data_IF_087876837343
#
_entry.id   IF_087876837343
#
_cell.length_a   1.000
_cell.length_b   1.000
_cell.length_c   1.000
_cell.angle_alpha   90.00
_cell.angle_beta   90.00
_cell.angle_gamma   90.00
#
_symmetry.space_group_name_H-M   'P 1'
#
loop_
_entity.id
_entity.type
_entity.pdbx_description
1 polymer ?
#
# COMPACT_ATOMS: atom_id res chain seq x y z
N UNK A 1 -21.88 -14.29 18.98
CA UNK A 1 -20.54 -13.76 17.51
C UNK A 1 -19.52 -14.41 17.65
N UNK A 2 -19.12 -15.06 16.23
CA UNK A 2 -17.88 -15.65 16.18
C UNK A 2 -16.66 -15.06 16.65
N UNK A 3 -15.53 -15.53 17.29
CA UNK A 3 -14.46 -14.82 17.47
C UNK A 3 -13.81 -14.17 16.57
N UNK A 4 -13.98 -14.28 15.66
CA UNK A 4 -13.72 -13.31 14.22
C UNK A 4 -14.00 -11.95 14.25
N UNK A 5 -15.17 -11.64 14.89
CA UNK A 5 -16.00 -10.15 15.29
C UNK A 5 -15.63 -9.76 16.29
N UNK A 6 -15.01 -10.84 17.33
CA UNK A 6 -15.09 -10.16 18.80
C UNK A 6 -14.84 -8.15 18.87
N UNK A 7 -14.37 -7.91 17.94
CA UNK A 7 -14.30 -6.35 18.36
C UNK A 7 -15.37 -5.64 18.06
N UNK A 8 -16.48 -6.21 17.06
CA UNK A 8 -17.26 -5.45 17.01
C UNK A 8 -18.56 -5.34 18.07
N UNK A 9 -18.35 -5.86 19.47
CA UNK A 9 -19.11 -5.59 20.30
C UNK A 9 -18.85 -4.38 20.83
N UNK A 10 -17.90 -3.92 21.18
CA UNK A 10 -17.67 -2.19 21.36
C UNK A 10 -17.96 -1.29 20.26
N UNK A 11 -19.30 -0.68 20.69
CA UNK A 11 -19.92 0.47 20.06
C UNK A 11 -19.35 1.36 19.44
N UNK A 12 -18.04 1.92 19.94
CA UNK A 12 -17.23 3.24 19.47
C UNK A 12 -16.43 2.29 17.99
N UNK A 13 -15.96 0.54 18.34
CA UNK A 13 -15.17 0.31 17.34
C UNK A 13 -16.49 0.16 15.53
N UNK A 14 -17.55 -0.07 15.82
CA UNK A 14 -18.70 -0.37 14.96
C UNK A 14 -18.88 0.76 14.11
N UNK A 15 -18.76 1.75 14.95
CA UNK A 15 -18.53 3.17 14.43
C UNK A 15 -17.36 3.80 13.42
N UNK A 16 -16.43 3.44 13.91
CA UNK A 16 -14.81 3.39 13.50
C UNK A 16 -14.86 2.81 12.56
N UNK A 17 -14.80 1.10 12.71
CA UNK A 17 -15.31 0.29 11.34
C UNK A 17 -15.79 0.82 9.85
N UNK A 18 -17.31 0.56 10.06
CA UNK A 18 -17.96 1.01 9.00
C UNK A 18 -17.41 2.39 8.39
N UNK A 19 -17.47 3.55 9.49
CA UNK A 19 -16.99 4.73 8.63
C UNK A 19 -15.36 4.52 7.87
N UNK A 20 -14.76 4.12 8.44
CA UNK A 20 -13.18 3.24 7.75
C UNK A 20 -13.61 2.90 6.84
N UNK A 21 -14.20 1.61 6.46
CA UNK A 21 -14.26 0.94 5.74
C UNK A 21 -15.07 2.34 4.30
N UNK A 22 -15.84 3.10 4.21
CA UNK A 22 -16.55 4.01 3.64
C UNK A 22 -15.43 5.15 3.18
N UNK A 23 -14.71 5.62 3.97
CA UNK A 23 -13.70 6.48 3.67
C UNK A 23 -12.00 6.16 2.85
N UNK A 24 -12.14 4.42 3.18
CA UNK A 24 -10.83 4.09 2.37
C UNK A 24 -11.43 4.02 1.25
N UNK A 25 -12.69 3.05 0.80
CA UNK A 25 -13.01 3.24 -0.30
C UNK A 25 -13.25 4.78 -0.97
N UNK A 26 -13.71 6.08 -0.33
CA UNK A 26 -13.25 7.20 -0.77
C UNK A 26 -11.91 7.62 -1.56
N UNK A 27 -11.09 6.95 -0.77
CA UNK A 27 -9.64 7.52 -0.76
C UNK A 27 -9.34 6.56 -2.31
N UNK A 28 -9.60 5.08 -2.13
CA UNK A 28 -9.30 4.71 -3.66
C UNK A 28 -9.89 4.81 -5.34
N UNK A 29 -11.50 5.41 -4.34
CA UNK A 29 -12.15 5.87 -5.73
C UNK A 29 -11.57 7.26 -6.19
N UNK A 30 -11.27 7.93 -5.23
CA UNK A 30 -10.87 9.58 -5.68
C UNK A 30 -9.54 9.16 -6.47
N UNK A 31 -8.47 8.64 -6.80
CA UNK A 31 -6.99 8.22 -6.81
C UNK A 31 -7.00 7.93 -8.14
N UNK A 32 -8.02 6.62 -8.24
CA UNK A 32 -8.58 6.76 -10.14
C UNK A 32 -9.47 8.03 -10.41
N UNK A 33 -10.20 8.27 -9.69
CA UNK A 33 -10.66 9.67 -10.85
C UNK A 33 -9.78 10.63 -11.10
N UNK A 34 -8.58 10.85 -10.14
CA UNK A 34 -7.30 11.80 -9.92
C UNK A 34 -6.67 11.46 -11.43
N UNK A 35 -6.41 10.40 -11.39
CA UNK A 35 -5.34 9.65 -12.26
C UNK A 35 -5.92 9.63 -13.72
N UNK A 36 -7.09 9.49 -13.65
CA UNK A 36 -7.93 9.20 -14.72
C UNK A 36 -8.48 10.81 -15.71
N UNK A 37 -8.45 11.91 -14.13
CA UNK A 37 -8.72 13.26 -14.66
C UNK A 37 -7.23 13.89 -15.55
N UNK A 38 -6.34 14.06 -14.71
CA UNK A 38 -5.12 14.18 -15.38
C UNK A 38 -4.38 13.00 -16.56
N UNK A 39 -4.98 12.34 -16.67
CA UNK A 39 -4.35 11.59 -17.92
C UNK A 39 -5.10 12.07 -18.57
N UNK A 40 -6.66 11.98 -19.02
CA UNK A 40 -7.71 11.84 -20.13
C UNK A 40 -7.96 13.76 -20.23
N UNK A 41 -8.16 14.49 -18.98
CA UNK A 41 -8.62 15.84 -19.16
C UNK A 41 -7.73 17.11 -19.49
N UNK A 42 -6.78 16.67 -18.87
CA UNK A 42 -5.76 17.94 -18.89
C UNK A 42 -4.61 17.70 -19.11
N UNK A 43 -4.36 16.22 -19.86
CA UNK A 43 -2.91 16.33 -20.52
C UNK A 43 -3.77 15.27 -21.44
N UNK A 44 -2.82 14.90 -22.47
CA UNK A 44 -2.94 13.88 -23.55
C UNK A 44 -2.19 12.63 -23.60
N UNK A 45 -2.68 12.28 -22.59
CA UNK A 45 -2.50 11.27 -22.29
C UNK A 45 -0.32 11.04 -21.71
N UNK A 46 -0.37 12.38 -21.23
CA UNK A 46 0.92 12.09 -20.78
C UNK A 46 0.82 11.26 -19.12
N UNK A 47 1.29 10.64 -19.13
CA UNK A 47 1.51 9.67 -17.77
C UNK A 47 3.05 10.45 -16.96
N UNK A 48 3.91 10.80 -17.26
CA UNK A 48 4.57 11.31 -16.67
C UNK A 48 4.01 12.31 -15.57
N UNK A 49 2.76 13.17 -16.00
CA UNK A 49 2.11 13.82 -15.21
C UNK A 49 1.57 13.33 -13.93
N UNK A 50 1.09 12.28 -14.15
CA UNK A 50 0.16 10.81 -13.70
C UNK A 50 1.37 10.90 -12.82
N UNK A 51 2.36 10.27 -12.95
CA UNK A 51 3.69 10.17 -12.08
C UNK A 51 4.21 10.74 -11.14
N UNK A 52 3.97 12.08 -11.72
CA UNK A 52 4.34 13.45 -10.75
C UNK A 52 3.43 13.82 -9.89
N UNK A 53 1.92 13.95 -9.88
CA UNK A 53 1.12 13.88 -9.55
C UNK A 53 0.52 13.02 -7.63
N UNK A 54 1.29 11.59 -8.16
CA UNK A 54 1.00 10.45 -7.69
C UNK A 54 2.68 10.88 -6.35
N UNK A 55 3.69 11.09 -7.15
CA UNK A 55 4.79 11.43 -6.46
C UNK A 55 4.24 12.58 -5.38
N UNK A 56 3.88 13.55 -5.61
CA UNK A 56 3.76 14.86 -5.12
C UNK A 56 2.71 14.29 -4.00
N UNK A 57 1.82 13.41 -3.95
CA UNK A 57 0.59 12.62 -2.86
C UNK A 57 1.50 11.91 -1.99
N UNK A 58 2.80 11.46 -2.33
CA UNK A 58 3.78 10.45 -0.97
C UNK A 58 4.62 11.05 -0.89
N UNK A 59 5.12 12.70 -1.64
CA UNK A 59 6.56 12.91 -1.21
C UNK A 59 6.13 13.34 0.80
N UNK A 60 4.78 13.76 1.26
CA UNK A 60 5.07 14.76 2.53
C UNK A 60 4.76 13.43 3.33
N UNK A 61 4.79 12.25 2.88
CA UNK A 61 4.63 11.26 4.05
C UNK A 61 6.12 10.98 3.93
N UNK A 62 7.10 11.26 3.41
CA UNK A 62 8.38 10.60 3.72
C UNK A 62 9.06 12.20 4.17
N UNK A 63 8.94 13.14 3.79
CA UNK A 63 9.35 14.79 4.23
C UNK A 63 8.62 15.06 5.78
N UNK A 64 7.31 14.38 6.27
CA UNK A 64 6.74 15.04 7.14
C UNK A 64 6.78 13.88 8.49
N UNK A 65 6.84 12.51 7.84
CA UNK A 65 6.98 11.66 9.00
C UNK A 65 7.11 11.60 10.28
N UNK A 66 8.23 12.02 10.59
CA UNK A 66 8.60 12.49 11.48
C UNK A 66 8.15 13.61 12.67
N UNK A 67 7.52 14.47 12.32
CA UNK A 67 7.00 15.11 13.10
C UNK A 67 5.13 14.83 13.17
N UNK A 68 5.02 14.27 12.14
CA UNK A 68 3.27 14.03 12.04
C UNK A 68 3.15 12.70 13.34
N UNK A 69 4.21 12.09 13.54
CA UNK A 69 4.11 10.96 14.58
C UNK A 69 4.07 12.00 16.30
N UNK A 70 5.07 12.97 16.27
CA UNK A 70 5.13 13.95 17.62
C UNK A 70 3.51 14.28 17.24
N UNK A 71 3.13 15.09 16.04
CA UNK A 71 1.68 16.07 16.52
C UNK A 71 0.49 14.79 16.91
N UNK A 72 0.37 13.77 15.90
CA UNK A 72 -0.29 12.37 16.39
C UNK A 72 -0.63 11.87 18.06
N UNK A 73 0.72 12.34 18.92
CA UNK A 73 1.11 11.97 20.27
C UNK A 73 1.01 13.34 20.95
N UNK A 74 0.52 14.21 20.39
CA UNK A 74 0.38 15.90 21.35
C UNK A 74 -1.29 16.08 20.93
N UNK A 75 -1.92 15.69 20.29
CA UNK A 75 -3.41 15.80 20.06
C UNK A 75 -4.35 14.72 20.16
N UNK A 76 -5.53 14.84 20.95
CA UNK A 76 -6.04 13.59 21.21
C UNK A 76 -6.13 13.18 19.74
N UNK A 77 -6.42 11.55 19.50
CA UNK A 77 -6.59 11.00 18.58
C UNK A 77 -7.96 11.46 17.43
N UNK A 78 -9.23 11.48 18.50
CA UNK A 78 -10.62 12.04 17.72
C UNK A 78 -10.35 12.93 17.19
N UNK A 79 -10.14 14.33 17.73
CA UNK A 79 -9.97 15.71 17.15
C UNK A 79 -9.32 15.74 16.15
N UNK A 80 -7.84 15.07 16.22
CA UNK A 80 -6.86 15.15 14.95
C UNK A 80 -7.71 14.19 13.90
N UNK A 81 -8.18 12.97 13.83
CA UNK A 81 -8.22 12.55 13.06
C UNK A 81 -9.73 12.96 12.26
N UNK A 82 -10.76 14.16 13.61
CA UNK A 82 -11.85 14.40 12.51
C UNK A 82 -11.32 15.64 12.12
N UNK A 83 -10.33 16.53 12.20
CA UNK A 83 -9.93 17.41 11.20
C UNK A 83 -8.81 16.82 10.19
N UNK A 84 -8.27 15.59 10.02
CA UNK A 84 -7.65 15.06 8.72
C UNK A 84 -8.47 14.81 7.76
N UNK A 85 -10.03 14.21 8.71
CA UNK A 85 -11.03 13.62 7.54
C UNK A 85 -11.39 14.78 6.90
N UNK A 86 -11.84 15.99 7.95
CA UNK A 86 -12.28 17.15 7.22
C UNK A 86 -11.29 17.67 5.78
N UNK A 87 -10.15 18.16 6.28
CA UNK A 87 -9.33 18.12 5.59
C UNK A 87 -9.19 17.77 4.17
N UNK A 88 -9.17 16.58 4.32
CA UNK A 88 -9.11 15.70 2.93
C UNK A 88 -10.76 14.98 2.08
N UNK A 89 -11.57 15.39 2.96
CA UNK A 89 -12.79 15.45 2.45
C UNK A 89 -12.55 17.04 1.53
N UNK A 90 -12.73 17.81 1.75
CA UNK A 90 -12.08 19.35 1.60
C UNK A 90 -11.49 19.36 0.22
N UNK A 91 -10.50 18.63 0.36
CA UNK A 91 -9.38 18.80 -0.96
C UNK A 91 -10.20 18.03 -1.33
N UNK A 92 -10.87 17.25 -1.79
CA UNK A 92 -11.80 16.50 -2.47
C UNK A 92 -12.93 16.89 -3.07
N UNK A 93 -13.65 18.21 -2.16
CA UNK A 93 -14.57 18.58 -2.59
C UNK A 93 -14.36 19.91 -3.68
N UNK A 94 -12.92 20.77 -3.17
CA UNK A 94 -12.79 22.03 -4.50
C UNK A 94 -11.88 21.02 -5.37
N UNK A 95 -10.98 19.92 -5.67
CA UNK A 95 -11.15 18.95 -6.85
C UNK A 95 -12.34 19.20 -7.95
N UNK A 96 -13.81 18.38 -7.16
CA UNK A 96 -15.16 18.41 -7.44
C UNK A 96 -15.05 19.39 -8.23
N UNK A 97 -15.35 20.73 -7.71
CA UNK A 97 -15.81 21.95 -8.10
C UNK A 97 -14.85 22.60 -9.28
N UNK A 98 -13.85 22.42 -9.19
CA UNK A 98 -12.87 23.22 -10.28
C UNK A 98 -13.17 21.97 -11.59
N UNK A 99 -13.15 20.77 -11.61
CA UNK A 99 -13.41 19.82 -12.41
C UNK A 99 -15.03 19.86 -13.25
N UNK A 100 -16.30 20.28 -12.01
CA UNK A 100 -17.44 20.59 -12.83
C UNK A 100 -17.29 21.92 -13.97
N UNK A 101 -16.42 23.06 -12.76
CA UNK A 101 -16.78 24.48 -13.74
C UNK A 101 -15.32 24.40 -14.74
N UNK A 102 -15.09 23.59 -14.98
CA UNK A 102 -13.95 23.18 -16.36
C UNK A 102 -13.04 24.08 -16.03
N UNK A 103 -12.76 24.75 -14.72
CA UNK A 103 -11.52 25.60 -14.57
C UNK A 103 -10.18 25.10 -13.97
N UNK A 104 -10.50 23.33 -14.38
CA UNK A 104 -8.73 22.87 -14.19
C UNK A 104 -7.76 22.96 -15.03
N UNK A 105 -6.78 23.16 -14.45
CA UNK A 105 -5.29 23.05 -14.68
C UNK A 105 -4.60 22.15 -14.01
N UNK A 106 -3.05 21.74 -14.80
CA UNK A 106 -2.87 20.60 -13.66
C UNK A 106 -1.81 21.13 -12.29
N UNK A 107 -1.51 22.82 -12.90
CA UNK A 107 -1.02 22.65 -11.15
C UNK A 107 -2.01 22.94 -9.78
N UNK A 108 -3.24 22.82 -10.20
CA UNK A 108 -4.43 22.78 -9.40
C UNK A 108 -4.00 20.76 -8.61
N UNK A 109 -3.85 20.40 -9.59
CA UNK A 109 -3.82 18.95 -9.33
C UNK A 109 -2.47 18.79 -8.33
N UNK A 110 -1.64 19.25 -8.94
CA UNK A 110 0.05 19.60 -8.03
C UNK A 110 -0.21 19.71 -6.49
N UNK A 111 -0.97 20.88 -6.15
CA UNK A 111 -0.73 21.65 -5.19
C UNK A 111 -2.04 20.59 -3.78
N UNK A 112 -3.09 20.08 -4.41
CA UNK A 112 -4.35 19.65 -4.10
C UNK A 112 -3.60 18.09 -3.56
N UNK A 113 -2.74 17.50 -4.61
CA UNK A 113 -1.84 16.37 -4.35
C UNK A 113 -1.12 16.14 -3.18
N UNK A 114 -0.20 17.23 -3.00
CA UNK A 114 0.91 17.82 -2.37
C UNK A 114 -0.59 17.92 -0.80
N UNK A 115 -1.10 18.91 -0.45
CA UNK A 115 -2.16 19.07 0.48
C UNK A 115 -2.77 18.06 1.22
N UNK A 116 -3.26 16.82 0.32
CA UNK A 116 -3.68 16.02 0.54
C UNK A 116 -2.74 14.91 1.01
N UNK A 117 -1.83 14.48 0.82
CA UNK A 117 -0.52 13.57 0.93
C UNK A 117 0.09 14.34 2.28
N UNK A 118 0.07 15.74 2.60
CA UNK A 118 0.87 16.22 4.04
C UNK A 118 -0.57 15.88 4.57
N UNK A 119 -1.74 16.14 4.73
CA UNK A 119 -2.53 15.53 5.71
C UNK A 119 -2.51 13.93 5.63
N UNK A 120 -2.64 13.14 4.98
CA UNK A 120 -2.34 11.72 5.14
C UNK A 120 -0.79 11.67 5.77
N UNK A 121 -0.06 12.17 5.73
CA UNK A 121 1.22 11.85 6.97
C UNK A 121 0.61 11.99 7.83
N UNK A 122 -0.15 12.81 8.14
CA UNK A 122 -0.70 12.78 9.97
C UNK A 122 -1.34 11.91 10.16
N UNK A 123 -2.60 11.70 9.70
CA UNK A 123 -3.89 10.82 9.52
C UNK A 123 -3.35 9.42 9.52
N UNK A 124 -2.33 8.82 8.84
CA UNK A 124 -1.98 7.56 8.66
C UNK A 124 -1.88 6.67 10.55
N UNK A 125 -0.46 7.62 11.12
CA UNK A 125 -0.08 7.14 12.23
C UNK A 125 -1.20 7.71 13.62
N UNK A 126 -1.77 8.56 13.65
CA UNK A 126 -3.00 9.12 14.48
C UNK A 126 -4.33 8.15 14.05
N UNK A 127 -4.64 7.84 13.28
CA UNK A 127 -5.37 6.27 12.84
C UNK A 127 -5.12 5.03 13.34
N UNK A 128 -3.38 4.68 12.98
CA UNK A 128 -3.38 3.41 13.55
C UNK A 128 -3.38 3.26 15.18
N UNK A 129 -3.09 4.31 15.48
CA UNK A 129 -2.84 4.47 17.44
C UNK A 129 -4.20 4.78 17.81
N UNK A 130 -5.41 5.21 17.52
CA UNK A 130 -6.72 5.52 17.76
C UNK A 130 -7.67 4.11 17.81
N UNK A 131 -7.65 3.19 16.92
CA UNK A 131 -7.66 1.78 16.47
C UNK A 131 -7.58 1.29 18.66
N UNK A 132 -6.16 1.65 19.01
CA UNK A 132 -6.18 1.01 20.34
C UNK A 132 -7.11 1.93 21.89
N UNK A 133 -7.99 3.00 21.26
CA UNK A 133 -8.32 3.47 21.96
C UNK A 133 -9.80 3.24 21.84
N UNK A 134 -9.99 2.01 20.88
CA UNK A 134 -11.45 1.76 20.72
C UNK A 134 -11.93 0.14 21.46
N UNK A 135 -10.74 -0.42 21.66
CA UNK A 135 -10.56 -1.80 22.05
C UNK A 135 -10.01 -2.32 23.80
N UNK A 136 -10.39 -2.66 24.46
CA UNK A 136 -9.09 -3.28 25.43
C UNK A 136 -7.99 -4.10 24.77
N UNK A 137 -7.09 -4.34 25.45
CA UNK A 137 -5.62 -4.80 24.70
C UNK A 137 -5.83 -6.30 24.43
N UNK A 138 -6.82 -7.09 24.88
CA UNK A 138 -6.88 -8.32 24.61
C UNK A 138 -7.80 -8.33 23.19
N UNK A 139 -8.29 -7.51 23.09
CA UNK A 139 -8.76 -7.18 21.42
C UNK A 139 -8.49 -6.64 20.29
N UNK A 140 -7.13 -6.25 20.93
CA UNK A 140 -6.26 -5.31 19.82
C UNK A 140 -5.84 -5.90 18.51
N UNK A 141 -5.67 -7.54 18.45
CA UNK A 141 -5.32 -8.24 17.59
C UNK A 141 -6.18 -7.99 16.13
N UNK A 142 -7.54 -8.61 16.99
CA UNK A 142 -9.19 -8.36 16.10
C UNK A 142 -8.90 -7.36 15.30
N UNK A 143 -8.99 -5.80 16.60
CA UNK A 143 -10.05 -4.87 15.39
C UNK A 143 -8.70 -4.27 14.55
N UNK A 144 -7.21 -4.33 14.82
CA UNK A 144 -5.95 -4.59 14.05
C UNK A 144 -6.42 -5.56 12.13
N UNK A 145 -6.83 -6.48 13.00
CA UNK A 145 -6.95 -7.45 11.29
C UNK A 145 -8.66 -6.99 10.88
N UNK A 146 -9.53 -6.78 11.55
CA UNK A 146 -10.97 -6.12 10.93
C UNK A 146 -10.37 -5.32 10.17
N UNK A 147 -9.66 -4.16 10.60
CA UNK A 147 -8.92 -2.87 9.92
C UNK A 147 -8.58 -3.14 8.77
N UNK A 148 -7.73 -4.16 8.53
CA UNK A 148 -6.71 -4.65 7.46
C UNK A 148 -7.98 -4.87 6.74
N UNK A 149 -8.68 -5.78 6.74
CA UNK A 149 -9.83 -6.43 5.99
C UNK A 149 -10.47 -5.54 5.62
N UNK A 150 -10.85 -4.50 6.53
CA UNK A 150 -11.55 -2.77 5.79
C UNK A 150 -10.58 -2.28 4.87
N UNK A 151 -9.72 -2.29 4.83
CA UNK A 151 -8.74 -1.24 3.79
C UNK A 151 -8.64 -2.23 2.42
N UNK A 152 -8.52 -3.83 2.99
CA UNK A 152 -8.39 -4.55 1.37
C UNK A 152 -10.00 -4.97 0.53
N UNK A 153 -10.89 -4.78 1.25
CA UNK A 153 -12.25 -4.68 0.85
C UNK A 153 -12.02 -3.33 0.14
N UNK A 154 -11.87 -1.88 0.51
CA UNK A 154 -11.78 -0.79 0.04
C UNK A 154 -11.25 -0.91 -1.02
N UNK A 155 -9.84 -1.27 -0.96
CA UNK A 155 -8.50 -1.24 -2.46
C UNK A 155 -9.71 -2.23 -3.32
N UNK A 156 -10.22 -3.05 -3.41
CA UNK A 156 -11.24 -3.92 -4.27
C UNK A 156 -12.20 -3.03 -4.92
N UNK A 157 -12.99 -2.47 -3.92
CA UNK A 157 -14.56 -1.40 -4.14
C UNK A 157 -14.20 -0.17 -4.94
N UNK A 158 -13.14 0.23 -4.19
CA UNK A 158 -12.90 1.38 -4.69
C UNK A 158 -12.76 1.68 -6.19
N UNK A 159 -11.58 1.25 -6.88
CA UNK A 159 -11.48 2.08 -8.27
C UNK A 159 -12.67 0.91 -9.17
N UNK A 160 -12.51 -0.28 -8.79
CA UNK A 160 -14.34 -0.74 -9.49
C UNK A 160 -15.08 0.36 -9.42
N UNK A 161 -15.71 0.67 -8.10
CA UNK A 161 -16.84 2.09 -8.61
C UNK A 161 -16.23 3.30 -9.33
N UNK A 162 -15.42 3.85 -9.13
CA UNK A 162 -14.27 4.90 -9.98
C UNK A 162 -14.95 4.20 -10.96
N UNK A 163 -14.53 3.56 -11.99
CA UNK A 163 -14.80 3.40 -13.46
C UNK A 163 -16.20 3.59 -13.67
N UNK A 164 -16.79 2.95 -13.19
CA UNK A 164 -18.26 2.83 -13.25
C UNK A 164 -19.22 4.28 -12.94
N UNK A 165 -18.84 5.04 -12.02
CA UNK A 165 -19.38 6.33 -11.74
C UNK A 165 -18.77 7.68 -12.93
N UNK A 166 -17.51 7.41 -13.15
CA UNK A 166 -16.36 8.13 -14.10
C UNK A 166 -17.25 7.96 -15.05
N UNK A 167 -17.81 6.41 -15.97
CA UNK A 167 -19.01 6.45 -17.03
C UNK A 167 -20.33 7.02 -17.31
N UNK A 168 -20.40 6.91 -16.01
CA UNK A 168 -22.26 7.25 -15.42
C UNK A 168 -22.68 9.01 -15.42
N UNK A 169 -21.84 9.47 -14.86
CA UNK A 169 -22.10 10.79 -14.33
C UNK A 169 -20.64 12.09 -14.38
N UNK A 170 -19.76 11.44 -14.97
CA UNK A 170 -18.63 11.90 -15.27
C UNK A 170 -17.53 11.95 -13.98
N UNK A 171 -16.29 12.75 -14.51
CA UNK A 171 -15.14 12.73 -13.05
C UNK A 171 -15.48 13.21 -12.05
N UNK A 172 -16.37 14.87 -12.32
CA UNK A 172 -16.35 16.43 -11.08
C UNK A 172 -17.29 14.96 -10.06
N UNK A 173 -18.51 14.72 -10.19
CA UNK A 173 -19.32 13.86 -9.20
C UNK A 173 -18.49 12.87 -8.26
N UNK A 174 -17.75 12.13 -8.98
CA UNK A 174 -16.91 11.21 -8.05
C UNK A 174 -16.01 11.88 -6.72
N UNK A 175 -15.41 12.65 -7.27
CA UNK A 175 -14.63 13.99 -6.51
C UNK A 175 -16.09 14.35 -5.02
N UNK A 176 -17.10 14.64 -5.48
CA UNK A 176 -17.82 15.29 -4.98
C UNK A 176 -19.13 13.73 -4.09
N UNK A 177 -18.75 12.53 -4.40
CA UNK A 177 -19.07 11.40 -3.95
C UNK A 177 -18.17 11.34 -2.30
N UNK A 178 -17.01 11.28 -3.21
CA UNK A 178 -15.49 11.31 -2.06
C UNK A 178 -15.72 11.81 -0.80
N UNK A 179 -15.83 13.46 -0.97
CA UNK A 179 -15.92 14.37 -0.04
C UNK A 179 -17.33 14.12 0.90
N UNK A 180 -18.57 13.87 0.32
CA UNK A 180 -19.41 13.16 1.23
C UNK A 180 -18.73 11.82 2.24
N UNK A 181 -18.01 11.08 1.32
CA UNK A 181 -17.70 9.63 2.00
C UNK A 181 -17.12 9.84 2.85
N UNK A 182 -15.83 11.18 3.08
CA UNK A 182 -15.09 11.62 4.13
C UNK A 182 -16.23 12.18 5.66
N UNK A 183 -17.25 12.37 5.22
CA UNK A 183 -17.80 13.38 6.28
C UNK A 183 -18.41 11.83 7.18
N UNK A 184 -18.60 10.64 6.96
CA UNK A 184 -18.47 9.87 7.71
C UNK A 184 -17.73 9.04 8.64
N UNK A 185 -16.32 9.38 8.65
CA UNK A 185 -15.65 9.75 9.62
C UNK A 185 -15.60 10.54 10.82
N UNK A 186 -16.06 11.34 10.00
CA UNK A 186 -16.59 12.97 11.13
C UNK A 186 -17.30 12.70 12.19
N UNK A 187 -18.65 11.96 11.48
CA UNK A 187 -19.39 11.81 11.83
C UNK A 187 -19.55 10.96 12.75
N UNK A 188 -18.83 9.80 12.15
CA UNK A 188 -18.61 8.42 13.48
C UNK A 188 -17.56 8.96 14.70
N UNK A 189 -16.68 9.85 14.46
CA UNK A 189 -15.77 9.96 15.67
C UNK A 189 -16.84 11.53 16.28
N UNK A 190 -17.28 11.99 16.22
CA UNK A 190 -19.16 12.68 16.93
C UNK A 190 -19.56 11.95 17.47
N UNK A 191 -20.34 10.68 16.88
CA UNK A 191 -21.02 10.14 17.59
C UNK A 191 -20.46 9.27 18.94
N UNK A 192 -18.91 9.32 19.07
CA UNK A 192 -18.39 8.20 20.05
C UNK A 192 -18.81 8.45 21.34
N UNK A 193 -18.60 7.41 22.13
CA UNK A 193 -18.89 7.79 23.51
C UNK A 193 -17.30 8.35 24.22
N UNK A 194 -17.15 9.12 24.95
CA UNK A 194 -16.17 9.74 25.24
C UNK A 194 -15.62 8.66 26.56
N UNK A 195 -16.64 8.28 27.35
CA UNK A 195 -16.24 7.57 28.69
C UNK A 195 -16.20 5.96 28.26
N UNK A 196 -16.18 5.89 26.82
CA UNK A 196 -15.69 4.46 26.42
C UNK A 196 -14.58 4.38 25.70
N UNK A 197 -13.84 5.48 25.80
CA UNK A 197 -12.55 5.81 24.95
C UNK A 197 -11.24 4.63 25.88
N UNK A 198 -10.81 4.13 25.75
CA UNK A 198 -9.84 3.57 26.78
C UNK A 198 -8.31 3.98 26.47
N UNK A 199 -7.79 4.71 27.69
CA UNK A 199 -6.72 5.49 27.80
C UNK A 199 -5.76 4.90 26.42
N UNK A 200 -4.87 5.80 26.21
CA UNK A 200 -3.63 5.54 25.44
C UNK A 200 -2.40 5.29 26.44
N UNK A 201 -1.93 4.45 25.92
CA UNK A 201 -0.37 4.53 26.68
C UNK A 201 0.58 4.88 25.68
N UNK A 202 0.97 5.59 26.17
CA UNK A 202 2.54 6.86 25.50
C UNK A 202 3.78 5.99 25.63
N UNK A 203 4.03 5.11 24.35
CA UNK A 203 5.46 5.37 25.04
C UNK A 203 6.48 6.39 24.67
N UNK A 204 7.30 6.56 25.42
CA UNK A 204 7.99 7.61 25.25
C UNK A 204 9.06 7.10 24.40
N UNK A 205 9.33 8.66 23.44
CA UNK A 205 10.02 8.29 22.46
C UNK A 205 11.74 8.94 22.78
N UNK A 206 12.55 8.18 22.85
CA UNK A 206 13.71 8.69 23.01
C UNK A 206 14.80 9.29 21.53
N UNK A 207 15.69 10.45 22.41
CA UNK A 207 16.12 10.80 20.38
C UNK A 207 17.08 9.63 19.92
N UNK A 208 17.47 9.98 18.66
CA UNK A 208 17.99 8.58 18.54
C UNK A 208 17.67 7.34 17.85
N UNK A 209 15.96 6.84 17.97
CA UNK A 209 16.18 5.47 17.70
C UNK A 209 15.69 5.30 16.64
N UNK A 210 15.50 6.43 15.43
CA UNK A 210 15.71 6.02 14.43
C UNK A 210 16.81 5.48 13.88
N UNK A 211 18.18 6.46 14.11
CA UNK A 211 19.62 5.90 13.81
C UNK A 211 19.52 4.48 14.33
N UNK A 212 19.48 4.43 15.52
CA UNK A 212 19.13 2.71 16.07
C UNK A 212 19.24 1.72 15.08
N UNK A 213 17.66 1.82 14.76
CA UNK A 213 16.75 0.93 13.93
C UNK A 213 17.44 1.02 12.86
N UNK A 214 17.68 2.24 11.74
CA UNK A 214 18.92 1.87 10.97
C UNK A 214 19.85 1.10 11.04
N UNK A 215 21.04 1.21 11.96
CA UNK A 215 22.18 0.46 12.47
C UNK A 215 21.86 -0.86 12.92
N UNK A 216 20.24 -1.01 13.33
CA UNK A 216 19.93 -2.29 13.52
C UNK A 216 19.84 -3.27 11.87
N UNK A 217 19.16 -3.00 11.27
CA UNK A 217 18.63 -3.08 10.00
C UNK A 217 20.20 -3.23 8.97
N UNK A 218 20.86 -2.45 9.28
CA UNK A 218 22.25 -2.39 8.73
C UNK A 218 22.92 -4.02 9.04
N UNK A 219 22.93 -4.02 10.35
CA UNK A 219 23.40 -5.46 10.95
C UNK A 219 22.50 -6.50 10.16
N UNK A 220 21.65 -6.35 10.02
CA UNK A 220 20.71 -7.48 9.51
C UNK A 220 20.89 -7.50 8.25
N UNK A 221 21.10 -8.97 7.60
CA UNK A 221 21.29 -9.15 6.21
C UNK A 221 20.08 -9.33 5.72
N UNK A 222 19.32 -10.15 6.13
CA UNK A 222 18.12 -10.74 5.85
C UNK A 222 16.85 -9.52 5.53
N UNK A 223 17.00 -8.77 6.69
CA UNK A 223 16.11 -7.82 6.37
C UNK A 223 16.64 -6.64 5.78
N UNK A 224 17.68 -6.39 4.64
CA UNK A 224 18.55 -5.55 4.00
C UNK A 224 17.92 -6.17 2.58
N UNK A 225 17.79 -7.72 2.44
CA UNK A 225 17.51 -8.37 1.08
C UNK A 225 16.00 -7.82 0.97
N UNK A 226 15.15 -7.96 2.00
CA UNK A 226 14.07 -7.88 2.00
C UNK A 226 13.48 -6.45 1.84
N UNK A 227 14.10 -5.33 2.33
CA UNK A 227 13.69 -3.78 2.29
C UNK A 227 14.28 -3.44 0.67
N UNK A 228 15.46 -3.74 0.70
CA UNK A 228 15.50 -3.77 -0.69
C UNK A 228 15.10 -4.07 -2.29
N UNK A 229 14.73 -5.46 -1.94
CA UNK A 229 13.32 -6.21 -3.01
C UNK A 229 12.30 -5.21 -2.72
N UNK A 230 11.86 -4.85 -1.52
CA UNK A 230 10.63 -4.18 -1.28
C UNK A 230 10.66 -2.40 -2.34
N UNK A 231 11.67 -2.07 -2.26
CA UNK A 231 12.17 -0.82 -2.92
C UNK A 231 11.68 -1.27 -3.87
N UNK A 232 12.35 -1.40 -4.99
CA UNK A 232 12.57 -1.56 -6.28
C UNK A 232 11.04 -2.06 -6.74
N UNK A 233 10.43 -2.99 -6.33
CA UNK A 233 9.45 -3.53 -6.58
C UNK A 233 8.38 -2.29 -6.44
N UNK A 234 8.35 -1.68 -5.26
CA UNK A 234 7.26 -0.95 -5.12
C UNK A 234 7.65 0.44 -6.19
N UNK A 235 8.67 0.62 -6.38
CA UNK A 235 9.39 1.92 -7.22
C UNK A 235 8.49 1.82 -8.67
N UNK A 236 9.25 0.22 -8.96
CA UNK A 236 8.87 0.43 -10.26
C UNK A 236 7.50 -0.74 -11.15
N UNK A 237 7.44 -1.62 -10.17
CA UNK A 237 6.19 -2.82 -10.61
C UNK A 237 4.72 -2.13 -9.99
N UNK A 238 4.89 -1.48 -9.02
CA UNK A 238 3.65 -1.29 -8.03
C UNK A 238 3.23 0.02 -8.53
N UNK A 239 2.83 0.42 -9.55
CA UNK A 239 2.28 1.27 -10.66
C UNK A 239 0.86 1.04 -11.21
N UNK A 240 0.60 -0.13 -10.79
CA UNK A 240 -1.08 -0.95 -11.94
C UNK A 240 -1.33 0.15 -12.21
N UNK A 241 -1.96 1.06 -11.43
CA UNK A 241 -3.34 2.28 -11.38
C UNK A 241 -2.73 2.85 -12.41
N UNK A 242 -1.80 3.91 -12.55
CA UNK A 242 -1.59 4.69 -13.66
C UNK A 242 -1.03 3.77 -15.20
N UNK A 243 -0.24 2.65 -14.89
CA UNK A 243 -0.15 1.97 -16.06
C UNK A 243 -1.26 1.21 -16.91
N UNK A 244 -2.11 0.84 -16.07
CA UNK A 244 -3.08 0.16 -16.31
C UNK A 244 -4.25 0.94 -17.09
N UNK A 245 -4.34 1.96 -16.42
CA UNK A 245 -4.88 3.46 -16.70
C UNK A 245 -4.62 3.79 -18.67
N UNK A 246 -3.29 3.82 -18.35
CA UNK A 246 -1.88 4.23 -19.80
C UNK A 246 -2.80 3.19 -20.85
N UNK A 247 -2.65 1.63 -20.57
CA UNK A 247 -2.73 0.83 -21.22
C UNK A 247 -4.65 0.58 -21.70
N UNK A 248 -5.41 1.26 -20.80
CA UNK A 248 -7.05 1.09 -21.13
C UNK A 248 -6.82 2.13 -22.73
N UNK A 249 -6.82 2.94 -22.16
CA UNK A 249 -6.55 4.06 -22.77
C UNK A 249 -5.70 4.72 -24.09
N UNK A 250 -4.61 4.04 -23.61
CA UNK A 250 -3.71 4.08 -25.24
C UNK A 250 -3.91 3.03 -26.30
N UNK A 251 -3.72 1.94 -25.70
CA UNK A 251 -4.04 0.74 -26.63
C UNK A 251 -4.69 -0.05 -26.52
N UNK A 252 -5.90 0.21 -25.93
CA UNK A 252 -7.04 -0.37 -26.00
C UNK A 252 -8.56 0.34 -26.15
N UNK A 253 -8.25 1.50 -26.25
CA UNK A 253 -9.00 2.74 -26.47
C UNK A 253 -10.43 2.34 -25.85
N UNK A 254 -10.26 2.15 -24.72
CA UNK A 254 -11.20 1.72 -23.54
C UNK A 254 -11.67 3.12 -22.63
N UNK A 255 -12.84 3.22 -22.11
CA UNK A 255 -13.35 4.02 -21.36
C UNK A 255 -12.97 3.43 -19.59
N UNK A 256 -13.26 4.49 -18.80
CA UNK A 256 -13.39 4.34 -17.60
C UNK A 256 -13.85 3.21 -16.95
N UNK A 257 -15.12 2.64 -17.21
CA UNK A 257 -15.49 1.24 -16.45
C UNK A 257 -14.55 0.03 -16.76
N UNK A 258 -14.13 0.39 -17.85
CA UNK A 258 -12.83 -0.91 -18.23
C UNK A 258 -11.76 -0.85 -17.16
N UNK A 259 -11.18 0.17 -16.87
CA UNK A 259 -10.59 0.18 -15.90
C UNK A 259 -10.93 -0.17 -14.71
N UNK A 260 -11.68 -0.15 -14.29
CA UNK A 260 -12.57 -0.35 -12.82
C UNK A 260 -12.25 -2.03 -13.31
N UNK A 261 -13.03 -2.58 -14.40
CA UNK A 261 -13.05 -4.02 -14.63
C UNK A 261 -11.23 -4.68 -14.36
N UNK A 262 -10.17 -3.90 -15.07
CA UNK A 262 -8.95 -4.11 -14.70
C UNK A 262 -8.29 -4.67 -13.10
N UNK A 263 -8.90 -3.62 -12.56
CA UNK A 263 -8.85 -3.45 -11.06
C UNK A 263 -9.54 -4.84 -9.96
N UNK A 264 -10.77 -4.72 -10.48
CA UNK A 264 -11.24 -5.63 -10.34
C UNK A 264 -10.75 -7.15 -10.38
N UNK A 265 -9.98 -7.57 -11.20
CA UNK A 265 -9.63 -8.79 -11.64
C UNK A 265 -7.78 -8.90 -11.25
N UNK A 266 -7.07 -8.07 -10.62
CA UNK A 266 -6.41 -8.13 -10.15
C UNK A 266 -6.51 -8.20 -8.58
N UNK A 267 -7.55 -6.99 -8.00
CA UNK A 267 -7.77 -7.60 -6.68
C UNK A 267 -7.86 -8.67 -6.40
N UNK A 268 -9.13 -9.68 -7.08
CA UNK A 268 -9.36 -11.29 -7.12
C UNK A 268 -8.29 -11.46 -6.82
N UNK A 269 -6.60 -11.70 -7.89
CA UNK A 269 -6.01 -12.21 -7.58
C UNK A 269 -4.95 -12.12 -6.22
N UNK A 270 -4.87 -10.76 -5.85
CA UNK A 270 -4.72 -9.75 -4.80
C UNK A 270 -4.78 -10.53 -3.55
N UNK A 271 -6.32 -10.91 -3.49
CA UNK A 271 -7.02 -11.33 -2.46
C UNK A 271 -6.34 -13.02 -2.13
N UNK A 272 -6.19 -13.64 -3.32
CA UNK A 272 -6.23 -14.79 -3.32
C UNK A 272 -4.50 -15.61 -2.71
N UNK A 273 -3.44 -14.35 -3.23
CA UNK A 273 -2.08 -14.07 -3.00
C UNK A 273 -2.03 -13.92 -1.48
N UNK A 274 -3.14 -13.31 -0.80
CA UNK A 274 -2.42 -12.65 0.74
C UNK A 274 -3.13 -13.91 1.42
N UNK A 275 -4.37 -14.29 1.03
CA UNK A 275 -4.82 -15.35 2.46
C UNK A 275 -3.87 -16.24 2.05
N UNK A 276 -3.28 -16.75 0.38
CA UNK A 276 -2.32 -18.00 0.43
C UNK A 276 -1.14 -17.83 1.62
N UNK A 277 -0.39 -16.69 1.28
CA UNK A 277 0.87 -16.29 2.13
C UNK A 277 0.44 -16.29 3.35
N UNK A 278 -0.56 -15.87 4.29
CA UNK A 278 -0.87 -15.89 5.15
C UNK A 278 -1.61 -17.33 5.82
N UNK A 279 -1.69 -18.30 5.08
CA UNK A 279 -1.99 -19.61 5.66
C UNK A 279 -0.56 -20.70 5.71
N UNK A 280 0.81 -19.94 5.68
CA UNK A 280 2.00 -20.26 4.99
C UNK A 280 3.28 -19.68 6.58
N UNK A 281 3.95 -20.28 6.76
CA UNK A 281 4.99 -19.73 7.51
C UNK A 281 6.05 -18.55 6.72
N UNK A 282 6.05 -17.39 7.19
CA UNK A 282 6.59 -16.40 6.32
C UNK A 282 8.49 -17.07 5.76
N UNK A 283 8.66 -17.32 5.28
CA UNK A 283 10.01 -17.71 4.65
C UNK A 283 10.76 -16.90 3.31
N UNK A 284 12.19 -16.54 2.90
CA UNK A 284 12.53 -15.79 2.43
C UNK A 284 12.16 -16.24 0.84
N UNK A 285 12.40 -17.83 0.43
CA UNK A 285 12.24 -18.06 -0.75
C UNK A 285 10.53 -17.60 -1.24
N UNK A 286 9.36 -17.80 -0.38
CA UNK A 286 8.23 -17.40 -0.61
C UNK A 286 7.96 -16.13 -1.05
N UNK A 287 9.06 -15.09 -0.30
CA UNK A 287 9.00 -13.40 -1.02
C UNK A 287 9.47 -13.53 -1.71
N UNK A 288 11.01 -14.19 -2.56
CA UNK A 288 11.36 -14.61 -4.15
C UNK A 288 10.90 -14.71 -5.18
N UNK A 289 10.10 -15.81 -4.83
CA UNK A 289 9.34 -16.69 -5.53
C UNK A 289 7.85 -15.85 -5.83
N UNK A 290 7.22 -14.98 -5.40
CA UNK A 290 6.16 -14.27 -5.19
C UNK A 290 6.71 -13.04 -5.96
N UNK A 291 8.29 -12.39 -5.24
CA UNK A 291 8.44 -11.49 -6.57
C UNK A 291 8.93 -11.87 -7.94
N UNK A 292 9.28 -12.68 -7.97
CA UNK A 292 9.83 -13.34 -9.40
C UNK A 292 8.42 -13.68 -10.34
N UNK A 293 7.77 -14.03 -9.58
CA UNK A 293 6.28 -14.58 -10.14
C UNK A 293 5.18 -13.60 -10.48
N UNK A 294 5.39 -12.63 -9.60
CA UNK A 294 4.93 -11.18 -10.04
C UNK A 294 5.95 -10.39 -11.07
N UNK A 295 6.94 -10.79 -10.92
CA UNK A 295 7.62 -10.11 -12.47
C UNK A 295 7.64 -10.54 -13.58
N UNK A 296 7.68 -11.65 -13.37
CA UNK A 296 7.19 -12.52 -14.87
C UNK A 296 5.79 -12.31 -14.99
N UNK A 297 4.90 -12.03 -14.22
CA UNK A 297 3.20 -11.98 -15.01
C UNK A 297 2.80 -10.69 -15.09
N UNK A 298 3.74 -9.36 -15.05
CA UNK A 298 3.91 -8.43 -15.30
C UNK A 298 4.36 -8.18 -16.82
N UNK A 299 5.65 -8.80 -17.18
CA UNK A 299 6.38 -8.92 -18.64
C UNK A 299 4.75 -9.32 -19.27
N UNK A 300 4.38 -10.57 -18.76
CA UNK A 300 3.50 -11.50 -19.60
C UNK A 300 1.74 -10.56 -19.88
N UNK A 301 1.79 -9.63 -19.01
CA UNK A 301 0.93 -8.49 -18.81
C UNK A 301 1.34 -7.39 -19.98
N UNK A 302 2.55 -7.37 -20.22
CA UNK A 302 2.83 -5.69 -20.65
C UNK A 302 2.61 -6.58 -22.19
N UNK A 303 2.89 -7.91 -22.40
CA UNK A 303 2.77 -8.13 -23.59
C UNK A 303 1.39 -8.65 -24.24
N UNK A 304 0.32 -8.42 -23.37
CA UNK A 304 -0.77 -9.15 -24.01
C UNK A 304 -1.31 -7.85 -25.12
N UNK A 305 -1.88 -9.36 -26.02
CA UNK A 305 -2.31 -9.04 -27.41
C UNK A 305 -3.66 -7.75 -27.10
N UNK A 306 -4.89 -8.75 -26.22
CA UNK A 306 -5.93 -7.48 -26.15
C UNK A 306 -6.08 -7.06 -24.30
N UNK A 307 -7.20 -6.48 -24.44
CA UNK A 307 -7.77 -6.49 -23.23
C UNK A 307 -8.23 -7.17 -22.86
N UNK A 308 -8.98 -8.08 -23.31
CA UNK A 308 -9.79 -9.41 -22.23
C UNK A 308 -8.18 -10.47 -21.75
N UNK A 309 -6.96 -10.30 -22.27
CA UNK A 309 -5.72 -11.41 -21.85
C UNK A 309 -4.87 -10.39 -20.91
N UNK A 310 -5.19 -8.69 -21.44
CA UNK A 310 -4.70 -8.31 -19.85
C UNK A 310 -5.66 -8.04 -18.70
N UNK A 311 -6.87 -8.02 -18.66
CA UNK A 311 -7.43 -8.39 -17.40
C UNK A 311 -7.54 -9.79 -17.03
N UNK A 312 -7.26 -11.16 -17.85
CA UNK A 312 -6.89 -12.02 -17.11
C UNK A 312 -5.15 -12.16 -16.27
N UNK A 313 -4.85 -12.01 -17.16
CA UNK A 313 -3.16 -12.04 -16.38
C UNK A 313 -3.21 -10.02 -15.04
N UNK A 314 -3.93 -10.04 -15.10
CA UNK A 314 -3.95 -8.82 -14.42
C UNK A 314 -4.33 -9.93 -12.53
N UNK A 315 -4.97 -10.97 -12.72
CA UNK A 315 -5.32 -12.20 -11.32
C UNK A 315 -3.89 -12.47 -10.86
N UNK A 316 -2.99 -13.45 -11.65
CA UNK A 316 -1.26 -13.73 -11.74
C UNK A 316 -0.54 -12.66 -11.19
N UNK A 317 -0.60 -11.28 -11.67
CA UNK A 317 -0.23 -10.18 -11.27
C UNK A 317 -0.35 -9.40 -9.57
N UNK A 318 -1.46 -9.53 -9.63
CA UNK A 318 -1.98 -9.57 -8.28
C UNK A 318 -2.09 -10.27 -7.21
N UNK A 319 -2.05 -11.43 -7.84
CA UNK A 319 -1.25 -12.88 -7.17
C UNK A 319 -0.26 -12.93 -5.87
N UNK A 320 0.87 -12.75 -7.37
CA UNK A 320 2.12 -13.05 -7.19
C UNK A 320 2.60 -11.44 -6.05
N UNK A 321 2.09 -10.25 -6.59
CA UNK A 321 2.39 -8.81 -5.58
C UNK A 321 1.93 -8.75 -3.93
N UNK A 322 0.88 -9.69 -3.88
CA UNK A 322 0.14 -9.30 -2.46
C UNK A 322 0.84 -10.76 -1.96
N UNK A 323 1.28 -11.69 -2.06
CA UNK A 323 1.59 -13.30 -1.73
C UNK A 323 3.33 -12.87 -1.29
N UNK A 324 4.24 -11.62 -2.36
CA UNK A 324 5.64 -11.21 -2.01
C UNK A 324 5.04 -9.93 -0.50
N UNK A 325 4.19 -9.22 -0.58
CA UNK A 325 4.14 -7.93 0.37
C UNK A 325 3.88 -8.72 1.85
N UNK A 326 3.03 -9.91 1.36
CA UNK A 326 2.10 -9.91 2.86
C UNK A 326 3.45 -10.90 3.45
N UNK A 327 4.22 -11.94 2.47
CA UNK A 327 4.97 -12.74 3.15
C UNK A 327 6.49 -11.82 3.69
N UNK A 328 6.75 -10.61 3.20
CA UNK A 328 7.59 -9.93 3.22
C UNK A 328 7.36 -9.23 4.62
N UNK A 329 6.35 -8.67 4.85
CA UNK A 329 5.93 -8.01 6.13
C UNK A 329 5.69 -8.74 7.19
N UNK A 330 5.38 -9.97 7.30
CA UNK A 330 5.27 -10.79 7.85
C UNK A 330 6.88 -11.88 8.52
N UNK A 331 7.50 -11.55 7.76
CA UNK A 331 9.14 -12.04 7.66
C UNK A 331 9.63 -11.08 8.44
N UNK A 332 9.45 -9.75 8.48
CA UNK A 332 10.27 -8.87 8.98
C UNK A 332 9.69 -8.54 10.16
N UNK A 333 8.50 -8.43 10.82
CA UNK A 333 7.86 -8.84 11.80
C UNK A 333 8.21 -9.86 12.58
N UNK A 334 8.66 -11.04 12.63
CA UNK A 334 8.50 -12.20 12.73
C UNK A 334 10.55 -12.38 13.04
N UNK A 335 11.19 -12.03 12.40
CA UNK A 335 12.39 -12.33 12.58
C UNK A 335 13.22 -10.47 12.97
N UNK A 336 12.51 -9.39 13.63
CA UNK A 336 12.94 -8.68 14.09
C UNK A 336 12.70 -8.71 16.03
N UNK A 337 13.55 -8.55 16.73
CA UNK A 337 13.59 -8.52 18.12
C UNK A 337 12.29 -7.42 18.72
N UNK A 338 11.56 -7.89 19.56
CA UNK A 338 10.35 -7.68 20.11
C UNK A 338 10.34 -6.01 20.46
N UNK A 339 10.94 -5.53 21.07
CA UNK A 339 11.86 -4.38 21.27
C UNK A 339 11.94 -3.30 20.15
N UNK A 340 11.87 -3.69 19.16
CA UNK A 340 12.62 -2.89 18.03
C UNK A 340 11.71 -3.25 16.91
N UNK A 341 10.92 -4.01 17.05
CA UNK A 341 9.55 -4.56 16.17
C UNK A 341 9.05 -3.42 15.63
N UNK A 342 8.17 -2.67 15.79
CA UNK A 342 7.37 -1.07 15.73
C UNK A 342 8.24 -0.15 15.10
N UNK A 343 9.55 -0.08 15.59
CA UNK A 343 10.33 0.80 14.62
C UNK A 343 11.32 0.16 13.25
N UNK A 344 11.24 -1.18 13.20
CA UNK A 344 11.93 -1.83 11.97
C UNK A 344 10.25 -1.65 11.09
N UNK A 345 9.17 -1.69 11.44
CA UNK A 345 7.94 -1.68 10.38
C UNK A 345 7.62 -0.68 10.27
N UNK A 346 8.19 0.85 11.31
CA UNK A 346 7.89 1.82 10.24
C UNK A 346 9.37 2.07 9.28
N UNK A 347 10.34 1.69 9.20
CA UNK A 347 11.13 2.09 8.41
C UNK A 347 10.84 0.98 7.23
N UNK A 348 10.45 0.04 7.15
CA UNK A 348 9.42 -0.84 5.80
C UNK A 348 8.37 -0.04 5.32
N UNK A 349 7.59 0.13 5.81
CA UNK A 349 6.92 1.36 5.64
C UNK A 349 7.10 2.61 5.01
N UNK A 350 8.19 3.32 5.60
CA UNK A 350 8.95 4.32 5.29
C UNK A 350 9.61 3.86 3.59
N UNK A 351 10.34 2.58 3.64
CA UNK A 351 10.49 2.16 2.32
C UNK A 351 9.56 1.85 1.18
N UNK A 352 8.19 0.97 1.68
CA UNK A 352 7.96 0.65 0.81
C UNK A 352 6.75 1.73 -0.19
N UNK A 353 6.42 3.00 0.86
CA UNK A 353 5.49 3.97 0.36
C UNK A 353 6.36 5.05 -0.10
N UNK A 354 7.94 5.12 0.32
CA UNK A 354 8.87 6.17 -0.50
C UNK A 354 9.07 5.78 -1.40
N UNK A 355 9.47 4.55 -1.78
CA UNK A 355 9.91 4.28 -3.09
C UNK A 355 8.87 4.71 -4.13
N UNK A 356 7.21 5.50 -4.01
CA UNK A 356 6.24 5.60 -4.80
C UNK A 356 6.74 6.91 -5.31
N UNK A 357 7.17 7.61 -4.97
CA UNK A 357 7.53 9.24 -5.35
C UNK A 357 8.81 9.56 -6.28
N UNK A 358 9.56 8.42 -6.07
CA UNK A 358 10.89 7.80 -6.72
C UNK A 358 10.60 7.33 -8.33
N UNK A 359 9.28 6.62 -7.93
CA UNK A 359 9.57 5.22 -9.25
C UNK A 359 8.03 5.61 -10.15
N UNK A 360 6.66 6.51 -9.46
CA UNK A 360 5.66 6.78 -10.24
C UNK A 360 6.04 8.11 -11.59
N UNK A 361 7.02 8.91 -11.01
CA UNK A 361 7.40 9.64 -12.38
C UNK A 361 8.35 8.88 -13.10
N UNK A 362 9.38 7.95 -13.13
CA UNK A 362 10.08 7.41 -14.22
C UNK A 362 9.09 6.87 -14.56
N UNK A 363 8.14 6.07 -14.65
CA UNK A 363 7.70 4.92 -15.03
C UNK A 363 6.50 5.81 -15.83
N UNK A 364 5.92 6.82 -15.36
CA UNK A 364 5.38 7.84 -16.08
C UNK A 364 6.73 8.24 -17.39
N UNK A 365 7.32 8.69 -17.11
CA UNK A 365 8.07 9.58 -18.12
C UNK A 365 8.24 7.96 -19.33
N UNK A 366 8.68 7.06 -18.69
CA UNK A 366 8.77 5.93 -19.50
C UNK A 366 7.70 5.08 -20.52
N UNK A 367 6.55 5.54 -19.89
CA UNK A 367 5.17 5.03 -20.59
C UNK A 367 4.68 6.28 -21.61
N UNK A 368 4.70 7.64 -21.01
CA UNK A 368 5.06 8.82 -21.85
C UNK A 368 5.82 8.54 -23.33
N UNK A 369 7.05 7.92 -22.95
CA UNK A 369 8.46 7.81 -24.08
C UNK A 369 8.26 7.37 -25.01
N UNK A 370 8.26 6.01 -23.99
CA UNK A 370 8.08 5.12 -25.21
C UNK A 370 6.99 3.71 -25.46
N UNK A 371 6.08 4.00 -24.41
CA UNK A 371 4.60 3.72 -24.37
C UNK A 371 4.47 2.92 -23.56
N UNK A 372 2.98 2.35 -23.43
CA UNK A 372 2.09 2.36 -22.00
C UNK A 372 3.24 0.96 -21.76
N UNK A 373 3.30 0.04 -23.23
CA UNK A 373 3.73 -1.28 -22.49
C UNK A 373 4.85 -1.25 -22.22
N UNK A 374 5.83 -0.55 -22.49
CA UNK A 374 7.26 -0.14 -21.72
C UNK A 374 7.39 0.29 -20.22
N UNK A 375 6.08 1.29 -19.89
CA UNK A 375 5.96 1.32 -17.89
C UNK A 375 5.63 0.15 -17.45
N UNK A 376 5.22 -1.05 -18.12
CA UNK A 376 4.91 -1.98 -16.98
C UNK A 376 5.74 -2.60 -17.50
N UNK A 377 6.87 -3.41 -18.67
CA UNK A 377 7.72 -4.27 -19.05
C UNK A 377 8.86 -3.40 -18.07
N UNK A 378 9.19 -2.50 -17.57
CA UNK A 378 10.51 -1.98 -16.90
C UNK A 378 10.15 -2.38 -15.67
N UNK A 379 8.76 -2.41 -15.08
CA UNK A 379 8.44 -2.84 -13.67
C UNK A 379 8.91 -4.39 -13.21
N UNK A 380 8.08 -4.98 -14.70
CA UNK A 380 8.39 -6.47 -14.60
C UNK A 380 9.87 -7.26 -14.40
N UNK A 381 10.76 -6.15 -15.34
CA UNK A 381 11.96 -6.88 -15.79
C UNK A 381 12.62 -6.47 -14.05
N UNK A 382 12.11 -5.36 -13.85
CA UNK A 382 13.25 -4.56 -12.49
C UNK A 382 13.09 -6.06 -11.05
N UNK A 383 11.35 -5.94 -11.17
CA UNK A 383 11.03 -7.11 -10.32
C UNK A 383 11.15 -8.69 -10.25
N UNK A 384 11.66 -8.81 -11.87
CA UNK A 384 12.51 -10.31 -11.91
C UNK A 384 13.83 -10.31 -11.62
N UNK A 385 14.35 -9.13 -12.03
CA UNK A 385 15.63 -8.87 -11.67
C UNK A 385 16.23 -9.06 -10.42
N UNK A 386 15.32 -8.32 -9.52
CA UNK A 386 16.16 -7.88 -7.68
C UNK A 386 15.78 -9.46 -7.46
N UNK A 387 14.66 -10.10 -7.55
CA UNK A 387 14.09 -11.26 -7.24
C UNK A 387 15.57 -12.43 -7.60
N UNK A 388 16.01 -12.36 -8.55
CA UNK A 388 17.09 -13.19 -9.16
C UNK A 388 18.18 -13.19 -8.67
N UNK A 389 18.51 -11.46 -8.43
CA UNK A 389 20.00 -11.05 -7.89
C UNK A 389 19.81 -11.47 -6.41
N UNK A 390 18.30 -11.09 -5.65
CA UNK A 390 18.63 -11.02 -3.98
C UNK A 390 18.70 -13.30 -4.16
N UNK A 391 17.94 -13.99 -5.17
CA UNK A 391 18.27 -15.10 -4.79
C UNK A 391 19.54 -15.96 -4.98
N UNK A 392 19.96 -15.47 -6.26
CA UNK A 392 21.36 -16.08 -6.54
C UNK A 392 22.12 -15.47 -5.06
N UNK A 393 22.13 -14.34 -4.54
CA UNK A 393 22.93 -13.96 -3.27
C UNK A 393 22.74 -14.62 -2.60
N UNK A 394 21.23 -14.81 -2.06
CA UNK A 394 21.06 -15.75 -1.03
C UNK A 394 21.60 -16.90 -0.59
N UNK A 395 21.91 -17.69 -2.12
CA UNK A 395 22.53 -18.92 -2.33
C UNK A 395 24.18 -18.86 -2.17
N UNK A 396 24.69 -17.93 -3.22
CA UNK A 396 25.95 -18.19 -2.84
C UNK A 396 26.38 -17.59 -1.23
N UNK A 397 25.66 -17.12 -0.56
CA UNK A 397 26.07 -16.59 1.41
C UNK A 397 25.74 -17.42 1.84
N UNK A 398 24.40 -17.55 1.72
CA UNK A 398 23.89 -18.73 3.17
C UNK A 398 24.38 -20.15 2.87
N UNK A 399 25.24 -20.60 2.12
CA UNK A 399 25.33 -22.23 1.69
C UNK A 399 23.70 -22.74 1.00
N UNK A 400 23.02 -22.27 0.66
CA UNK A 400 21.95 -22.33 0.67
C UNK A 400 21.90 -24.03 -0.21
N UNK A 401 21.44 -24.98 0.31
CA UNK A 401 21.77 -26.35 -0.85
C UNK A 401 19.88 -26.35 -1.28
N UNK A 402 20.01 -26.34 -2.52
CA UNK A 402 18.59 -26.59 -3.31
C UNK A 402 18.16 -28.00 -3.06
N UNK A 403 17.40 -28.12 -2.25
CA UNK A 403 16.85 -29.60 -2.05
C UNK A 403 15.25 -30.04 -2.65
N UNK A 404 15.27 -31.25 -3.69
CA UNK A 404 14.19 -31.55 -3.75
C UNK A 404 13.33 -31.92 -2.66
N UNK A 405 11.71 -31.52 -3.02
CA UNK A 405 10.99 -32.25 -1.69
C UNK A 405 10.27 -32.93 -2.57
N UNK A 406 9.52 -34.22 -1.81
CA UNK A 406 8.59 -34.93 -2.36
C UNK A 406 7.02 -34.10 -2.58
N UNK A 407 6.96 -33.00 -1.32
CA UNK A 407 5.45 -32.38 -1.65
C UNK A 407 5.98 -30.88 -2.02
N UNK A 408 4.95 -30.15 -2.68
CA UNK A 408 4.53 -28.70 -2.94
C UNK A 408 4.97 -27.92 -2.33
N UNK A 409 5.82 -26.73 -2.42
CA UNK A 409 6.93 -26.72 -3.43
C UNK A 409 7.64 -27.63 -3.84
N UNK A 410 8.43 -28.38 -4.76
CA UNK A 410 9.09 -29.39 -5.42
C UNK A 410 10.89 -29.15 -5.09
N UNK A 411 10.87 -27.92 -4.94
CA UNK A 411 12.49 -26.86 -5.04
C UNK A 411 12.10 -26.58 -3.24
N UNK A 412 13.12 -27.03 -2.52
CA UNK A 412 13.62 -25.87 -0.82
C UNK A 412 14.82 -25.47 -1.30
N UNK A 413 14.96 -24.11 -0.88
CA UNK A 413 16.13 -23.61 -0.48
C UNK A 413 16.54 -23.86 1.39
N UNK A 414 17.22 -24.70 1.40
CA UNK A 414 17.72 -24.49 2.97
C UNK A 414 18.99 -23.99 3.24
N UNK A 415 18.72 -23.07 4.12
CA UNK A 415 20.52 -22.88 4.79
C UNK A 415 20.63 -23.70 5.40
N UNK A 416 22.07 -23.70 5.66
CA UNK A 416 22.55 -24.28 6.63
C UNK A 416 22.52 -23.92 8.27
N UNK A 417 21.64 -24.44 8.70
CA UNK A 417 21.76 -24.73 10.11
C UNK A 417 22.78 -24.38 10.78
N UNK A 418 23.94 -24.16 10.49
CA UNK A 418 25.21 -24.39 11.16
C UNK A 418 25.76 -22.52 11.49
N UNK A 419 25.16 -21.79 10.37
CA UNK A 419 25.37 -20.46 10.01
C UNK A 419 24.73 -19.52 11.24
N UNK A 420 23.16 -20.33 11.31
CA UNK A 420 22.33 -19.24 12.49
C UNK A 420 22.50 -19.59 14.03
N UNK A 421 23.32 -19.97 14.40
CA UNK A 421 23.12 -20.92 15.89
C UNK A 421 24.07 -19.25 16.54
N UNK A 422 23.05 -18.35 17.15
CA UNK A 422 23.35 -17.05 18.35
C UNK A 422 25.15 -17.62 18.80
N UNK A 423 26.07 -17.49 18.24
CA UNK A 423 27.27 -16.83 19.18
C UNK A 423 26.85 -16.64 21.15
N UNK A 424 26.38 -17.93 21.18
CA UNK A 424 26.72 -18.07 22.84
C UNK A 424 27.52 -17.10 23.44
N UNK A 425 27.54 -15.94 23.94
CA UNK A 425 28.76 -15.28 24.79
C UNK A 425 29.12 -16.58 26.20
N UNK A 426 30.67 -17.33 25.72
CA UNK A 426 30.99 -17.97 26.46
C UNK A 426 32.08 -16.91 27.62
N UNK A 427 30.78 -16.29 28.44
CA UNK A 427 31.71 -15.90 29.40
C UNK A 427 30.36 -16.43 31.15
N UNK A 428 31.38 -17.12 31.28
CA UNK A 428 31.28 -18.23 32.94
C UNK A 428 32.35 -18.69 33.17
N UNK A 429 33.44 -18.08 33.69
CA UNK A 429 34.25 -17.99 34.80
C UNK A 429 34.59 -17.11 35.56
#
# INVERSE_FOLDING_TARGET
MSATFASMRYVNYRYWFVASLIASTGVWLQRVAQDWYVLTVLTDHDASQVGLVTALQFLPIILFSAWAGVIADRIPGRRLLQCTQLGVGLVSLIIGIVVLTGTGELWHQYILAFISGTISAVDTPARQAFVGELVPQEKMANAVALNATAFHTARLIGPASAGFFIDWWGIGPVFLIDAVMFMAPVIALALMRGDQLYPRTLVPRAPGQLRESVVYVHSRTDIRIILALIFVVSALGMNFQMTSALMATTVFGKAAGSFGILSTFMAVGSILGSTGAARRAPRLRIILLGAAFYGTAEILLALSPSYWWFALLSIPTGFGMLTMNTSASALVQTRTDPDKRGRVMALYSLVFLGATPIGSPLIGWVGTTFGARWSILVGGIASLGIALICGAWAMIHWKGRVVRRPSFPWVGIEADSSVDAPRRSVDTL
#
